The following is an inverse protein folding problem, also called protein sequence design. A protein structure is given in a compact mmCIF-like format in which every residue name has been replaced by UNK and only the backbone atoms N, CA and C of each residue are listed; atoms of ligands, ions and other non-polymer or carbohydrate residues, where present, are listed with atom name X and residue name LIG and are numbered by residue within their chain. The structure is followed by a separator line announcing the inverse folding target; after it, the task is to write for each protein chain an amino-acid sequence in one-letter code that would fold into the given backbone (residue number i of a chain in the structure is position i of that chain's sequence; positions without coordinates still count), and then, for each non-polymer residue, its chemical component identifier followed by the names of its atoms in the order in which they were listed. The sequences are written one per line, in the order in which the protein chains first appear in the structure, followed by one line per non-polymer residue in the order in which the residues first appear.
data_IF_070530857650
#
_entry.id   IF_070530857650
#
_cell.length_a   1.000
_cell.length_b   1.000
_cell.length_c   1.000
_cell.angle_alpha   90.00
_cell.angle_beta   90.00
_cell.angle_gamma   90.00
#
_symmetry.space_group_name_H-M   'P 1'
#
loop_
_entity.id
_entity.type
_entity.pdbx_description
1 polymer ?
#
# COMPACT_ATOMS: atom_id res chain seq x y z
N UNK A 1 3.13 -9.31 -2.44
CA UNK A 1 2.65 -9.26 -3.20
C UNK A 1 1.86 -10.15 -4.14
N UNK A 2 2.26 -11.61 -4.44
CA UNK A 2 2.07 -12.31 -5.54
C UNK A 2 -0.02 -12.60 -4.55
N UNK A 3 0.10 -13.03 -3.14
CA UNK A 3 -0.80 -13.17 -2.71
C UNK A 3 -1.79 -11.50 -2.84
N UNK A 4 -1.73 -10.32 -2.69
CA UNK A 4 -2.81 -9.75 -2.92
C UNK A 4 -2.75 -9.61 -4.56
N UNK A 5 -1.97 -9.69 -5.34
CA UNK A 5 -2.34 -9.71 -6.86
C UNK A 5 -3.56 -10.85 -7.19
N UNK A 6 -3.33 -11.99 -6.32
CA UNK A 6 -4.44 -12.95 -6.50
C UNK A 6 -5.65 -13.22 -5.65
N UNK A 7 -5.98 -12.27 -4.75
CA UNK A 7 -6.42 -12.07 -3.90
C UNK A 7 -8.16 -11.76 -4.73
N UNK A 8 -8.85 -12.29 -4.31
CA UNK A 8 -10.65 -11.62 -4.77
C UNK A 8 -11.16 -10.57 -3.92
N UNK A 9 -10.69 -9.18 -4.23
CA UNK A 9 -10.70 -8.01 -3.27
C UNK A 9 -12.54 -7.55 -3.82
N UNK A 10 -13.10 -7.27 -2.83
CA UNK A 10 -14.08 -6.62 -2.61
C UNK A 10 -14.11 -5.29 -2.38
N UNK A 11 -12.77 -4.88 -1.94
CA UNK A 11 -12.05 -3.56 -1.69
C UNK A 11 -13.28 -3.08 -0.15
N UNK A 12 -13.87 -4.01 0.69
CA UNK A 12 -15.03 -3.30 1.60
C UNK A 12 -13.54 -4.47 2.98
N UNK A 13 -14.25 -3.87 4.39
CA UNK A 13 -13.71 -4.25 5.49
C UNK A 13 -13.48 -5.47 5.90
N UNK A 14 -14.56 -6.22 5.30
CA UNK A 14 -14.62 -8.19 5.29
C UNK A 14 -13.31 -8.47 4.81
N UNK A 15 -12.51 -7.96 3.45
CA UNK A 15 -11.41 -8.10 2.85
C UNK A 15 -9.92 -8.64 4.15
N UNK A 16 -10.13 -7.97 4.97
CA UNK A 16 -9.45 -7.52 6.07
C UNK A 16 -8.87 -8.98 6.79
N UNK A 17 -9.70 -9.53 7.27
CA UNK A 17 -9.43 -11.13 7.94
C UNK A 17 -9.13 -12.01 7.12
N UNK A 18 -9.62 -12.67 5.97
CA UNK A 18 -9.32 -13.61 5.07
C UNK A 18 -7.99 -13.40 4.17
N UNK A 19 -7.56 -12.09 3.83
CA UNK A 19 -6.43 -11.20 3.48
C UNK A 19 -5.59 -11.49 4.47
N UNK A 20 -5.30 -11.28 5.76
CA UNK A 20 -4.25 -10.55 6.40
C UNK A 20 -4.05 -12.81 6.93
N UNK A 21 -5.30 -12.99 7.13
CA UNK A 21 -4.71 -14.79 7.41
C UNK A 21 -4.16 -15.36 6.11
N UNK A 22 -4.24 -15.22 5.07
CA UNK A 22 -3.79 -15.54 3.71
C UNK A 22 -1.99 -15.12 3.85
N UNK A 23 -1.69 -13.95 4.12
CA UNK A 23 -0.38 -13.23 4.08
C UNK A 23 0.22 -13.63 5.21
N UNK A 24 0.11 -14.55 6.51
CA UNK A 24 0.43 -14.37 8.00
C UNK A 24 -0.15 -12.90 8.86
N UNK A 25 -0.41 -12.17 8.22
CA UNK A 25 -0.58 -11.01 9.45
C UNK A 25 -1.61 -11.03 10.23
N UNK A 26 -1.19 -10.43 11.35
CA UNK A 26 -2.55 -10.27 12.68
C UNK A 26 -3.43 -9.13 12.84
N UNK A 27 -4.45 -9.32 12.08
CA UNK A 27 -5.48 -8.49 12.52
C UNK A 27 -6.16 -8.41 13.36
N UNK A 28 -6.63 -7.10 14.00
CA UNK A 28 -7.07 -6.73 14.93
C UNK A 28 -8.61 -5.53 14.76
N UNK A 29 -9.64 -5.81 15.34
CA UNK A 29 -10.49 -4.43 15.11
C UNK A 29 -11.27 -4.47 13.98
N UNK A 30 -12.56 -5.77 13.19
CA UNK A 30 -12.81 -5.32 12.80
C UNK A 30 -14.25 -5.00 12.57
N UNK A 31 -14.81 -4.61 14.00
CA UNK A 31 -15.60 -4.05 14.23
C UNK A 31 -15.53 -1.91 14.56
N UNK A 32 -14.09 -1.98 14.33
CA UNK A 32 -13.92 -0.55 14.89
C UNK A 32 -13.56 0.54 13.91
N UNK A 33 -13.72 1.37 14.10
CA UNK A 33 -13.57 2.96 13.10
C UNK A 33 -12.26 2.82 12.49
N UNK A 34 -11.55 2.33 12.51
CA UNK A 34 -9.81 2.19 12.32
C UNK A 34 -9.73 0.72 12.34
N UNK A 35 -10.27 -0.24 11.53
CA UNK A 35 -8.90 -1.37 11.23
C UNK A 35 -7.24 -1.44 11.62
N UNK A 36 -7.11 -2.18 12.31
CA UNK A 36 -5.83 -2.71 12.69
C UNK A 36 -5.45 -3.83 12.24
N UNK A 37 -3.90 -4.06 11.78
CA UNK A 37 -3.64 -4.72 11.26
C UNK A 37 -1.70 -4.89 11.93
N UNK A 38 -1.15 -5.78 11.79
CA UNK A 38 0.29 -6.40 12.21
C UNK A 38 0.78 -6.98 10.86
N UNK A 39 1.65 -6.86 10.22
CA UNK A 39 2.40 -7.72 9.30
C UNK A 39 3.53 -8.54 10.04
N UNK A 40 3.71 -9.85 9.09
CA UNK A 40 5.16 -10.60 9.60
C UNK A 40 6.44 -10.61 9.36
N UNK A 41 6.91 -8.77 8.94
CA UNK A 41 7.84 -8.57 8.16
C UNK A 41 8.66 -8.35 9.58
N UNK A 42 9.73 -8.53 9.28
CA UNK A 42 10.79 -7.95 9.92
C UNK A 42 11.54 -6.81 9.82
N UNK A 43 11.02 -5.93 10.10
CA UNK A 43 10.97 -4.37 10.77
C UNK A 43 9.78 -3.92 11.85
N UNK A 44 10.73 -2.90 12.74
CA UNK A 44 11.03 -2.23 13.54
C UNK A 44 9.31 -1.50 13.48
N UNK A 45 8.32 -1.14 12.73
CA UNK A 45 7.02 -0.90 12.69
C UNK A 45 6.47 -1.94 11.95
N UNK A 46 6.12 -2.87 12.09
CA UNK A 46 5.65 -3.90 11.44
C UNK A 46 3.92 -4.00 11.41
N UNK A 47 3.33 -2.18 11.78
CA UNK A 47 1.87 -2.11 11.47
C UNK A 47 1.52 -1.82 10.38
N UNK A 48 0.14 -2.03 9.78
CA UNK A 48 -0.89 -1.84 8.64
C UNK A 48 -1.75 -0.64 9.07
N UNK A 49 -1.53 0.19 8.04
CA UNK A 49 -2.73 1.18 7.73
C UNK A 49 -4.05 0.64 7.22
N UNK A 50 -4.78 0.86 7.63
CA UNK A 50 -6.00 1.14 6.51
C UNK A 50 -6.91 2.50 6.77
N UNK A 51 -6.86 2.43 5.00
CA UNK A 51 -7.62 3.60 4.70
C UNK A 51 -9.34 2.79 4.65
N UNK A 52 -10.19 4.11 5.04
CA UNK A 52 -11.70 3.67 4.85
C UNK A 52 -12.39 4.98 3.89
N UNK A 53 -13.25 4.79 3.08
CA UNK A 53 -13.93 5.44 2.55
C UNK A 53 -14.68 6.82 3.59
N UNK A 54 -15.07 6.28 4.48
CA UNK A 54 -16.23 6.88 5.52
C UNK A 54 -16.21 6.33 6.72
N UNK A 55 -15.10 6.66 7.66
CA UNK A 55 -15.13 6.68 9.13
C UNK A 55 -16.27 6.77 10.42
N UNK A 56 -17.18 7.34 9.79
CA UNK A 56 -18.23 7.59 10.25
C UNK A 56 -19.42 6.43 10.92
N UNK A 57 -18.84 5.57 10.35
CA UNK A 57 -19.55 3.95 10.41
C UNK A 57 -18.63 2.68 11.11
N UNK A 58 -19.23 1.84 11.26
CA UNK A 58 -18.28 0.38 11.72
C UNK A 58 -18.89 -0.40 10.79
N UNK A 59 -20.11 0.18 9.62
CA UNK A 59 -20.62 -1.10 8.94
C UNK A 59 -19.11 -2.07 7.85
N UNK A 60 -19.54 -3.25 8.13
CA UNK A 60 -18.39 -3.92 7.30
C UNK A 60 -18.38 -4.21 5.95
N UNK A 61 -19.82 -3.39 5.30
CA UNK A 61 -19.20 -3.18 3.36
C UNK A 61 -19.10 -2.29 3.68
N UNK A 62 -18.36 -0.78 4.59
CA UNK A 62 -17.90 -0.09 4.03
C UNK A 62 -16.10 -0.12 2.92
N UNK A 63 -16.12 0.87 2.39
CA UNK A 63 -15.52 0.98 1.25
C UNK A 63 -13.58 1.03 1.86
N UNK A 64 -12.64 0.02 1.39
CA UNK A 64 -11.34 0.39 2.05
C UNK A 64 -10.82 1.17 0.35
N UNK A 65 -10.36 2.19 0.63
CA UNK A 65 -9.71 2.92 -0.56
C UNK A 65 -7.86 2.25 -0.69
N UNK A 66 -7.27 2.05 0.37
CA UNK A 66 -5.79 1.62 0.71
C UNK A 66 -5.79 1.15 1.78
N UNK A 67 -4.90 0.29 2.09
CA UNK A 67 -3.98 -0.30 2.79
C UNK A 67 -2.63 0.10 2.30
N UNK A 68 -1.81 0.09 3.78
CA UNK A 68 -0.20 0.31 3.87
C UNK A 68 0.50 0.03 4.49
N UNK A 69 1.25 -0.49 4.44
CA UNK A 69 2.51 -0.90 5.47
C UNK A 69 3.91 -0.62 4.86
N UNK A 70 5.27 -0.95 6.05
CA UNK A 70 6.50 -0.46 6.07
C UNK A 70 7.17 -1.81 5.12
N UNK A 71 7.76 -1.45 4.01
CA UNK A 71 8.39 -2.62 3.80
C UNK A 71 9.95 -2.84 3.92
N UNK A 72 10.54 -1.48 4.89
CA UNK A 72 11.83 -1.41 5.79
C UNK A 72 11.44 -0.77 7.15
N UNK A 73 12.55 -0.75 7.78
CA UNK A 73 12.97 -0.40 9.21
C UNK A 73 12.47 1.29 9.15
N UNK A 74 12.04 1.81 9.87
CA UNK A 74 12.08 3.33 10.24
C UNK A 74 13.04 4.38 10.24
N UNK A 75 13.92 5.07 9.55
CA UNK A 75 14.53 5.81 10.17
C UNK A 75 14.46 7.32 10.44
N UNK A 76 14.66 7.39 11.53
CA UNK A 76 13.95 8.78 12.01
C UNK A 76 15.42 9.59 12.07
N UNK A 77 15.35 10.72 11.95
CA UNK A 77 16.18 11.91 11.93
C UNK A 77 18.02 11.70 11.50
N UNK A 78 18.41 11.35 10.64
CA UNK A 78 19.19 10.83 9.59
C UNK A 78 19.52 11.27 8.03
N UNK A 79 19.49 12.32 8.02
CA UNK A 79 19.61 12.84 6.22
C UNK A 79 20.14 11.55 5.64
N UNK A 80 21.52 10.87 6.17
CA UNK A 80 22.36 10.85 5.41
C UNK A 80 22.37 9.35 5.33
N UNK A 81 20.96 8.63 5.31
CA UNK A 81 20.57 7.34 5.36
C UNK A 81 19.39 7.00 3.57
N UNK A 82 19.67 8.15 3.30
CA UNK A 82 18.64 8.17 1.96
C UNK A 82 19.46 7.36 0.81
N UNK A 83 20.77 6.95 0.97
CA UNK A 83 21.14 5.83 0.10
C UNK A 83 20.93 4.67 0.01
N UNK A 84 20.40 4.24 1.71
CA UNK A 84 20.45 2.96 2.28
C UNK A 84 18.72 2.59 1.87
N UNK A 85 17.73 3.58 2.35
CA UNK A 85 16.53 3.34 1.64
C UNK A 85 16.08 2.94 0.50
N UNK A 86 16.93 4.03 -0.98
CA UNK A 86 17.08 3.42 -1.99
C UNK A 86 17.43 2.60 -2.50
N UNK A 87 18.76 1.73 -1.98
CA UNK A 87 19.19 0.66 -1.94
C UNK A 87 18.04 -0.84 -1.62
N UNK A 88 17.24 -0.30 -0.31
CA UNK A 88 16.13 -1.06 -0.01
C UNK A 88 15.14 -1.27 -0.91
N UNK A 89 14.93 0.07 -1.83
CA UNK A 89 13.51 0.37 -2.63
C UNK A 89 13.91 -0.27 -4.06
N UNK A 90 15.31 -0.37 -4.20
CA UNK A 90 15.75 -0.74 -5.85
C UNK A 90 15.19 -1.97 -5.83
N UNK A 91 15.70 -2.69 -4.38
CA UNK A 91 15.81 -4.03 -4.28
C UNK A 91 14.25 -4.69 -3.77
N UNK A 92 13.18 -4.21 -3.18
CA UNK A 92 12.05 -4.21 -3.32
C UNK A 92 11.34 -4.42 -5.12
N UNK A 93 11.83 -2.99 -4.98
CA UNK A 93 11.17 -3.18 -6.73
C UNK A 93 11.47 -4.75 -7.94
N UNK A 94 12.74 -4.78 -7.47
CA UNK A 94 13.21 -5.68 -8.67
C UNK A 94 12.58 -6.66 -8.01
N UNK A 95 12.03 -7.45 -6.53
CA UNK A 95 10.98 -8.80 -6.30
C UNK A 95 10.12 -8.12 -6.92
N UNK A 96 9.51 -7.16 -7.02
CA UNK A 96 7.99 -7.08 -7.06
C UNK A 96 8.30 -6.80 -8.78
N UNK A 97 8.88 -6.60 -9.15
CA UNK A 97 8.57 -7.05 -11.12
C UNK A 97 8.55 -8.77 -11.21
N UNK A 98 9.52 -9.24 -10.57
CA UNK A 98 9.40 -10.86 -11.18
C UNK A 98 8.68 -11.71 -10.20
N UNK A 99 7.58 -11.31 -9.34
CA UNK A 99 6.67 -10.91 -8.66
C UNK A 99 5.54 -11.53 -9.64
N UNK A 100 5.22 -10.12 -10.04
CA UNK A 100 4.17 -9.44 -10.68
C UNK A 100 3.89 -10.05 -12.17
N UNK A 101 5.41 -9.72 -12.36
CA UNK A 101 5.23 -10.24 -14.07
C UNK A 101 5.33 -9.11 -15.17
N UNK A 102 5.52 -8.14 -14.88
CA UNK A 102 5.10 -6.93 -15.76
C UNK A 102 6.22 -5.80 -14.83
N UNK A 103 5.96 -4.72 -16.19
CA UNK A 103 6.82 -3.65 -15.53
C UNK A 103 6.27 -2.51 -14.81
N UNK A 104 6.45 -1.67 -13.76
CA UNK A 104 5.08 -0.59 -13.58
C UNK A 104 4.47 0.21 -15.11
N UNK A 105 3.20 0.53 -14.41
CA UNK A 105 2.84 0.96 -15.15
C UNK A 105 3.12 2.70 -15.20
N UNK A 106 3.60 3.41 -14.13
CA UNK A 106 3.95 4.62 -13.85
C UNK A 106 4.87 4.71 -13.06
N UNK A 107 5.27 5.98 -12.86
CA UNK A 107 6.65 6.27 -11.63
C UNK A 107 6.50 7.82 -11.54
N UNK A 108 7.03 8.06 -10.39
CA UNK A 108 7.47 9.45 -10.32
C UNK A 108 8.68 9.85 -9.86
N UNK A 109 9.34 10.73 -9.21
CA UNK A 109 10.49 11.42 -8.65
C UNK A 109 10.31 12.46 -7.69
N UNK A 110 8.81 13.36 -8.00
CA UNK A 110 9.05 14.43 -6.73
C UNK A 110 7.73 14.29 -6.59
N UNK A 111 7.17 14.53 -5.38
CA UNK A 111 8.10 14.92 -3.62
C UNK A 111 8.70 13.87 -3.48
N UNK A 112 8.35 12.84 -3.50
CA UNK A 112 8.70 11.33 -3.51
C UNK A 112 9.05 10.54 -4.67
N UNK A 113 9.70 9.52 -4.59
CA UNK A 113 10.27 8.28 -5.71
C UNK A 113 9.28 6.95 -5.52
N UNK A 114 8.55 7.38 -6.40
CA UNK A 114 7.73 6.20 -6.43
C UNK A 114 7.82 5.32 -7.69
N UNK A 115 7.03 4.33 -7.69
CA UNK A 115 6.15 3.21 -9.34
C UNK A 115 5.28 2.68 -8.59
N UNK A 116 4.38 2.95 -9.72
CA UNK A 116 2.88 1.98 -9.36
C UNK A 116 2.79 0.73 -10.72
N UNK A 117 1.82 -0.01 -10.13
CA UNK A 117 1.43 -1.51 -11.06
C UNK A 117 -0.18 -1.31 -10.84
N UNK A 118 -0.73 -1.00 -11.88
CA UNK A 118 -1.65 -1.55 -12.70
C UNK A 118 -2.51 -2.81 -12.45
N UNK A 119 -2.91 -3.42 -11.33
CA UNK A 119 -3.43 -4.73 -12.08
C UNK A 119 -4.96 -4.81 -11.57
N UNK A 120 -5.28 -5.87 -12.29
CA UNK A 120 -7.00 -6.16 -12.77
C UNK A 120 -7.84 -5.61 -11.71
N UNK A 121 -7.34 -6.65 -9.92
CA UNK A 121 -7.97 -6.38 -9.17
C UNK A 121 -7.39 -5.25 -8.04
N UNK A 122 -6.75 -4.77 -8.51
CA UNK A 122 -5.84 -3.98 -6.99
C UNK A 122 -4.40 -3.11 -7.88
N UNK A 123 -4.02 -1.77 -7.39
CA UNK A 123 -3.48 -0.69 -7.83
C UNK A 123 -1.84 -1.31 -6.71
N UNK A 124 -0.90 -1.70 -7.15
CA UNK A 124 0.19 -1.78 -5.87
C UNK A 124 1.22 -0.13 -6.39
N UNK A 125 1.64 0.44 -5.15
CA UNK A 125 2.40 1.42 -5.32
C UNK A 125 3.75 1.21 -4.19
N UNK A 126 4.85 1.33 -4.45
CA UNK A 126 6.11 1.06 -3.67
C UNK A 126 6.32 2.42 -3.83
N UNK A 127 6.70 3.28 -2.73
CA UNK A 127 7.84 4.50 -2.38
C UNK A 127 8.05 4.92 -1.69
N UNK A 128 9.76 5.65 -1.93
CA UNK A 128 10.23 6.34 -0.44
C UNK A 128 9.25 7.19 0.11
N UNK A 129 9.10 6.98 1.51
CA UNK A 129 8.75 7.83 2.06
C UNK A 129 10.00 9.16 3.18
N UNK A 130 9.43 9.59 4.10
CA UNK A 130 10.42 10.41 4.41
C UNK A 130 11.55 9.42 5.44
N UNK A 131 11.18 8.72 5.82
CA UNK A 131 12.24 7.92 6.82
C UNK A 131 11.72 6.03 6.61
N UNK A 132 11.43 5.57 5.81
CA UNK A 132 11.32 4.23 4.98
C UNK A 132 10.41 3.89 3.88
N UNK A 133 10.90 2.80 3.26
CA UNK A 133 9.91 2.09 2.21
C UNK A 133 9.01 2.01 2.32
N UNK A 134 7.53 2.35 1.89
CA UNK A 134 6.07 2.12 1.85
C UNK A 134 5.54 1.17 0.54
N UNK A 135 4.63 0.51 0.84
CA UNK A 135 4.03 -0.30 -0.26
C UNK A 135 2.36 0.26 0.62
N UNK A 136 1.95 -0.10 -0.87
CA UNK A 136 0.51 0.25 -1.00
C UNK A 136 -0.57 -0.50 -1.52
N UNK A 137 -1.14 -1.05 -1.22
CA UNK A 137 -2.52 -1.75 -2.05
C UNK A 137 -3.54 -0.64 -1.84
N UNK A 138 -4.37 -0.58 -3.28
CA UNK A 138 -5.35 1.01 -3.76
C UNK A 138 -5.98 0.22 -4.22
N UNK A 139 -7.00 0.40 -4.16
CA UNK A 139 -8.99 0.16 -4.82
C UNK A 139 -8.24 0.64 -6.38
N UNK A 140 -9.04 0.01 -7.26
CA UNK A 140 -8.84 0.86 -8.36
C UNK A 140 -10.01 1.80 -8.77
N UNK A 141 -11.14 1.66 -7.82
CA UNK A 141 -12.01 2.83 -7.73
C UNK A 141 -11.21 4.11 -7.29
N UNK A 142 -10.74 3.81 -6.29
CA UNK A 142 -10.08 5.22 -5.34
C UNK A 142 -8.92 5.29 -6.33
N UNK A 143 -7.96 4.70 -6.78
CA UNK A 143 -7.05 5.01 -7.74
C UNK A 143 -7.59 5.95 -9.22
N UNK A 144 -8.64 5.31 -9.52
CA UNK A 144 -9.30 6.04 -11.05
C UNK A 144 -9.84 7.40 -10.26
N UNK A 145 -10.67 7.69 -9.45
CA UNK A 145 -10.76 8.69 -8.58
C UNK A 145 -9.48 9.81 -8.43
N UNK A 146 -8.02 9.62 -7.75
CA UNK A 146 -7.39 10.57 -8.14
C UNK A 146 -6.82 10.75 -9.08
N UNK A 147 -6.83 9.85 -9.96
CA UNK A 147 -5.79 10.13 -11.33
C UNK A 147 -7.05 11.06 -11.99
N UNK A 148 -7.85 10.92 -12.25
CA UNK A 148 -9.40 12.13 -12.40
C UNK A 148 -8.99 13.36 -12.05
N UNK A 149 -8.83 13.36 -10.82
CA UNK A 149 -8.24 14.47 -9.89
C UNK A 149 -7.25 15.27 -10.07
N UNK A 150 -5.96 14.76 -10.25
CA UNK A 150 -4.95 15.06 -10.93
C UNK A 150 -4.80 15.69 -12.11
N UNK A 151 -5.40 14.62 -13.44
CA UNK A 151 -5.67 15.76 -14.31
C UNK A 151 -6.11 16.88 -14.20
N UNK A 152 -7.60 16.74 -13.77
CA UNK A 152 -8.38 18.29 -13.53
C UNK A 152 -7.25 19.35 -12.87
N UNK A 153 -6.04 18.93 -11.86
CA UNK A 153 -5.62 19.75 -11.74
C UNK A 153 -4.33 20.50 -12.20
N UNK A 154 -4.11 19.85 -13.53
CA UNK A 154 -2.93 19.75 -14.06
C UNK A 154 -3.73 20.43 -15.49
N UNK A 155 -4.69 20.61 -15.90
CA UNK A 155 -5.48 21.35 -17.13
C UNK A 155 -6.31 22.94 -16.36
N UNK A 156 -5.60 23.25 -15.21
CA UNK A 156 -6.11 24.68 -14.84
C UNK A 156 -4.75 25.83 -14.62
#
# INVERSE_FOLDING_TARGET
MRAAAEFDWTWTVNDLPPFCGQVGWQFSGLDEQVPAAVTNLEVNRPDVSVFVADISTTELSRAINMISFRASDVVLGQSDLEPELDEVFNALVDRMFELLGQRPTDWWIEPTRGLRWDLPALVVRAQIGVSSVWVYLVSPAHQQWNDEYEQSAEDE
#
